data_IF_847758100434
#
_entry.id   IF_847758100434
#
_cell.length_a   1.000
_cell.length_b   1.000
_cell.length_c   1.000
_cell.angle_alpha   90.00
_cell.angle_beta   90.00
_cell.angle_gamma   90.00
#
_symmetry.space_group_name_H-M   'P 1'
#
loop_
_entity.id
_entity.type
_entity.pdbx_description
1 polymer ?
#
# COMPACT_ATOMS: atom_id res chain seq x y z
N UNK A 1 20.65 -0.03 -24.18
CA UNK A 1 20.21 -1.82 -24.53
C UNK A 1 21.06 -2.56 -23.43
N UNK A 2 22.36 -1.78 -22.95
CA UNK A 2 22.94 -2.62 -22.05
C UNK A 2 22.84 -2.23 -19.97
N UNK A 3 22.42 -1.15 -20.17
CA UNK A 3 22.24 -0.59 -18.72
C UNK A 3 20.81 -1.31 -18.56
N UNK A 4 19.61 -1.25 -19.37
CA UNK A 4 18.50 -1.85 -19.40
C UNK A 4 18.61 -3.32 -18.40
N UNK A 5 19.30 -3.94 -19.01
CA UNK A 5 19.63 -5.70 -19.29
C UNK A 5 20.24 -5.75 -17.86
N UNK A 6 21.35 -4.94 -17.11
CA UNK A 6 21.93 -4.64 -15.84
C UNK A 6 21.06 -4.42 -14.39
N UNK A 7 19.50 -3.65 -14.81
CA UNK A 7 18.78 -3.10 -14.28
C UNK A 7 17.70 -4.31 -13.69
N UNK A 8 17.33 -4.99 -15.13
CA UNK A 8 16.53 -6.44 -14.93
C UNK A 8 17.06 -7.68 -14.56
N UNK A 9 17.97 -7.75 -14.05
CA UNK A 9 18.82 -8.64 -14.00
C UNK A 9 18.90 -8.34 -12.67
N UNK A 10 19.25 -7.05 -11.81
CA UNK A 10 19.11 -7.11 -10.40
C UNK A 10 17.95 -6.95 -9.73
N UNK A 11 16.67 -6.00 -10.78
CA UNK A 11 15.31 -6.49 -10.29
C UNK A 11 15.11 -7.99 -10.05
N UNK A 12 15.52 -9.28 -10.80
CA UNK A 12 14.95 -10.78 -11.05
C UNK A 12 16.16 -11.05 -9.08
N UNK A 13 17.01 -10.67 -8.86
CA UNK A 13 17.80 -10.97 -7.79
C UNK A 13 16.87 -10.56 -7.00
N UNK A 14 16.64 -8.96 -6.79
CA UNK A 14 16.28 -8.61 -5.69
C UNK A 14 14.75 -9.32 -5.11
N UNK A 15 13.99 -9.45 -6.51
CA UNK A 15 12.61 -10.39 -6.33
C UNK A 15 12.71 -11.34 -5.81
N UNK A 16 14.01 -12.56 -5.99
CA UNK A 16 14.02 -13.75 -5.78
C UNK A 16 14.94 -13.45 -4.34
N UNK A 17 15.65 -12.77 -3.80
CA UNK A 17 15.51 -12.53 -2.22
C UNK A 17 14.70 -12.33 -1.54
N UNK A 18 13.58 -11.18 -2.06
CA UNK A 18 12.52 -11.17 -0.96
C UNK A 18 12.03 -12.08 -1.21
N UNK A 19 11.55 -12.69 -2.18
CA UNK A 19 10.37 -14.43 -2.09
C UNK A 19 11.20 -15.31 -0.78
N UNK A 20 12.51 -15.25 -1.37
CA UNK A 20 13.08 -16.16 0.01
C UNK A 20 12.95 -15.61 1.08
N UNK A 21 13.05 -14.40 1.84
CA UNK A 21 12.72 -13.77 2.98
C UNK A 21 11.37 -13.90 3.19
N UNK A 22 10.47 -13.76 2.42
CA UNK A 22 9.17 -13.93 2.37
C UNK A 22 8.42 -15.41 3.10
N UNK A 23 9.35 -16.45 2.24
CA UNK A 23 9.18 -17.99 2.64
C UNK A 23 9.38 -17.97 4.15
N UNK A 24 10.85 -17.72 4.14
CA UNK A 24 11.19 -17.60 6.01
C UNK A 24 10.69 -16.90 6.87
N UNK A 25 10.12 -16.16 6.48
CA UNK A 25 9.57 -15.22 7.66
C UNK A 25 7.88 -15.97 7.67
N UNK A 26 7.34 -16.46 6.81
CA UNK A 26 6.00 -16.46 6.96
C UNK A 26 5.38 -18.27 6.85
N UNK A 27 6.82 -19.13 6.65
CA UNK A 27 6.52 -20.16 6.19
C UNK A 27 5.73 -20.53 5.38
N UNK A 28 5.01 -21.88 5.51
CA UNK A 28 3.72 -22.43 4.69
C UNK A 28 2.69 -22.15 5.84
N UNK A 29 1.65 -21.10 4.36
CA UNK A 29 0.14 -21.00 5.41
C UNK A 29 0.16 -20.22 6.47
N UNK A 30 -1.06 -19.46 6.11
CA UNK A 30 -2.11 -18.60 7.30
C UNK A 30 -2.27 -16.93 6.57
N UNK A 31 -3.37 -16.92 7.41
CA UNK A 31 -3.45 -14.92 6.87
C UNK A 31 -2.15 -13.92 7.74
N UNK A 32 -1.62 -13.07 6.65
CA UNK A 32 -1.04 -12.12 7.55
C UNK A 32 -1.74 -11.11 8.08
N UNK A 33 -1.85 -10.72 8.94
CA UNK A 33 -1.98 -9.23 9.52
C UNK A 33 -1.42 -7.82 9.51
N UNK A 34 -1.88 -7.32 9.72
CA UNK A 34 -1.36 -5.99 9.22
C UNK A 34 -0.28 -5.27 10.04
N UNK A 35 0.09 -5.77 11.27
CA UNK A 35 1.07 -6.05 12.54
C UNK A 35 2.79 -6.62 12.01
N UNK A 36 1.88 -7.71 11.27
CA UNK A 36 3.47 -8.55 10.71
C UNK A 36 3.76 -8.30 9.30
N UNK A 37 3.12 -7.77 8.84
CA UNK A 37 3.28 -6.89 7.46
C UNK A 37 3.90 -6.26 7.19
N UNK A 38 3.78 -5.14 8.32
CA UNK A 38 4.49 -3.63 9.07
C UNK A 38 6.23 -4.38 9.37
N UNK A 39 6.21 -5.39 10.25
CA UNK A 39 7.46 -5.98 10.98
C UNK A 39 8.19 -6.39 9.72
N UNK A 40 7.54 -7.27 8.89
CA UNK A 40 8.26 -8.45 7.69
C UNK A 40 8.86 -7.18 6.49
N UNK A 41 7.95 -6.08 6.17
CA UNK A 41 8.60 -5.09 5.70
C UNK A 41 9.79 -3.77 6.23
N UNK A 42 9.57 -3.33 7.28
CA UNK A 42 10.82 -3.13 7.85
C UNK A 42 11.75 -3.68 7.95
N UNK A 43 11.90 -5.14 7.75
CA UNK A 43 13.19 -6.04 8.09
C UNK A 43 13.83 -5.61 6.58
N UNK A 44 12.92 -6.23 5.75
CA UNK A 44 13.10 -6.50 4.10
C UNK A 44 14.01 -5.36 3.21
N UNK A 45 12.87 -3.95 3.75
CA UNK A 45 13.67 -2.81 3.57
C UNK A 45 14.93 -2.63 3.98
N UNK A 46 15.62 -2.95 5.34
CA UNK A 46 16.75 -2.92 5.94
C UNK A 46 17.92 -3.75 4.74
N UNK A 47 16.89 -5.04 5.05
CA UNK A 47 17.91 -6.43 4.26
C UNK A 47 18.28 -5.80 2.57
N UNK A 48 17.41 -5.21 2.24
CA UNK A 48 17.49 -5.00 0.78
C UNK A 48 18.39 -3.77 1.03
N UNK A 49 18.44 -2.60 1.22
CA UNK A 49 19.30 -1.59 1.81
C UNK A 49 20.92 -1.31 1.90
N UNK A 50 20.58 -2.68 2.54
CA UNK A 50 22.13 -3.33 2.82
C UNK A 50 22.37 -4.04 1.76
N UNK A 51 21.88 -4.75 1.20
CA UNK A 51 22.63 -6.07 0.23
C UNK A 51 22.56 -5.15 -1.56
N UNK A 52 21.48 -4.24 -2.06
CA UNK A 52 21.83 -3.55 -3.33
C UNK A 52 21.49 -2.10 -3.63
N UNK A 53 21.20 -1.31 -2.24
CA UNK A 53 21.28 0.15 -1.98
C UNK A 53 19.96 0.32 -1.79
N UNK A 54 19.79 1.25 -1.29
CA UNK A 54 18.49 2.17 -0.39
C UNK A 54 17.55 3.13 -1.29
N UNK A 55 17.87 2.90 -2.72
CA UNK A 55 16.93 3.45 -3.53
C UNK A 55 15.71 2.32 -4.38
N UNK A 56 15.38 1.31 -3.45
CA UNK A 56 14.49 0.43 -3.87
C UNK A 56 13.62 0.21 -2.95
N UNK A 57 12.25 0.84 -3.99
CA UNK A 57 11.37 0.79 -2.95
C UNK A 57 10.30 -1.03 -3.26
N UNK A 58 10.44 -1.77 -1.94
CA UNK A 58 9.69 -3.15 -2.43
C UNK A 58 8.15 -3.17 -2.57
N UNK A 59 7.55 -3.56 -3.23
CA UNK A 59 6.15 -3.84 -2.92
C UNK A 59 5.74 -4.86 -2.93
N UNK A 60 5.01 -5.69 -1.53
CA UNK A 60 5.09 -6.89 -1.55
C UNK A 60 3.21 -7.37 -0.85
N UNK A 61 2.87 -8.11 -2.29
CA UNK A 61 1.43 -9.08 -2.58
C UNK A 61 1.15 -10.13 -1.56
N UNK A 62 0.69 -9.74 -0.11
CA UNK A 62 0.71 -10.92 0.92
C UNK A 62 -0.11 -11.77 0.40
N UNK A 63 -0.86 -11.93 0.00
CA UNK A 63 -1.96 -12.48 -0.67
C UNK A 63 -1.11 -13.77 -1.98
N UNK A 64 -0.62 -13.34 -2.84
CA UNK A 64 0.18 -13.82 -3.62
C UNK A 64 1.76 -14.40 -3.31
N UNK A 65 1.63 -14.90 -1.87
CA UNK A 65 2.77 -15.79 -1.00
C UNK A 65 4.16 -14.74 -1.13
N UNK A 66 3.89 -13.06 -1.40
CA UNK A 66 5.24 -12.43 -1.99
C UNK A 66 5.55 -12.35 -2.69
N UNK A 67 4.53 -11.82 -3.99
CA UNK A 67 5.14 -11.09 -4.97
C UNK A 67 5.15 -10.25 -5.22
N UNK A 68 6.46 -9.48 -5.79
CA UNK A 68 7.31 -8.59 -5.25
C UNK A 68 7.42 -7.68 -6.49
N UNK A 69 6.86 -6.46 -6.67
CA UNK A 69 6.84 -5.66 -7.79
C UNK A 69 8.49 -4.55 -7.42
N UNK A 70 9.21 -4.46 -7.38
CA UNK A 70 9.85 -3.28 -7.54
C UNK A 70 10.05 -2.29 -8.20
N UNK A 71 10.53 -0.77 -7.63
CA UNK A 71 10.23 -0.18 -7.80
C UNK A 71 11.55 0.78 -7.79
N UNK A 72 11.92 1.49 -8.74
CA UNK A 72 13.15 1.53 -8.81
C UNK A 72 13.24 3.27 -9.47
N UNK A 73 14.27 4.20 -9.02
CA UNK A 73 13.32 6.18 -9.18
C UNK A 73 13.81 5.79 -10.57
N UNK A 74 13.11 6.38 -11.55
CA UNK A 74 13.40 6.62 -12.67
C UNK A 74 14.18 7.79 -13.12
N UNK A 75 14.67 8.63 -13.90
CA UNK A 75 15.11 9.89 -14.43
C UNK A 75 14.99 10.80 -15.05
N UNK A 76 13.22 10.30 -15.40
CA UNK A 76 12.89 11.65 -16.03
C UNK A 76 11.50 12.00 -15.06
N UNK A 77 11.27 13.15 -15.18
CA UNK A 77 10.53 14.65 -14.29
C UNK A 77 9.21 15.17 -14.50
N UNK A 78 8.41 13.91 -15.49
CA UNK A 78 7.54 14.56 -15.88
C UNK A 78 6.49 12.97 -17.21
N UNK A 79 5.91 13.20 -16.74
CA UNK A 79 4.83 12.19 -17.70
C UNK A 79 3.75 13.08 -18.46
N UNK A 80 3.17 12.51 -19.86
CA UNK A 80 1.84 13.25 -20.37
C UNK A 80 1.00 13.54 -19.57
N UNK A 81 0.58 13.78 -18.30
CA UNK A 81 -0.19 13.73 -17.26
C UNK A 81 0.13 14.91 -16.51
N UNK A 82 1.02 15.61 -16.40
CA UNK A 82 1.24 16.61 -15.43
C UNK A 82 2.85 16.54 -14.60
N UNK A 83 2.82 17.86 -14.26
CA UNK A 83 3.95 18.20 -13.26
C UNK A 83 3.81 16.77 -11.89
N UNK A 84 5.15 16.40 -11.91
CA UNK A 84 5.07 15.46 -10.60
C UNK A 84 6.57 15.69 -9.70
N UNK A 85 5.27 15.45 -8.46
CA UNK A 85 5.98 15.84 -7.26
C UNK A 85 6.02 14.27 -6.59
N UNK A 86 7.79 14.67 -6.30
CA UNK A 86 8.21 13.05 -5.19
C UNK A 86 8.20 13.48 -3.91
N UNK A 87 7.65 12.14 -3.57
CA UNK A 87 7.30 11.63 -1.93
C UNK A 87 8.87 11.74 -1.62
N UNK A 88 8.73 12.80 -0.17
CA UNK A 88 9.47 12.70 1.06
C UNK A 88 10.54 11.37 1.64
N UNK A 89 9.10 10.49 1.74
CA UNK A 89 10.02 9.77 2.19
C UNK A 89 10.62 8.25 1.46
N UNK A 90 9.91 8.41 -0.06
CA UNK A 90 10.21 7.35 -0.66
C UNK A 90 10.27 7.54 -2.32
N UNK A 91 11.42 8.05 -2.39
CA UNK A 91 12.15 8.62 -3.57
C UNK A 91 11.50 8.29 -4.84
N UNK A 92 11.12 6.98 -4.91
CA UNK A 92 9.98 6.23 -5.86
C UNK A 92 8.71 6.07 -6.30
N UNK A 93 8.63 7.03 -5.72
CA UNK A 93 6.67 7.18 -5.12
C UNK A 93 6.92 8.71 -5.19
N UNK A 94 5.76 9.06 -6.32
CA UNK A 94 5.48 10.53 -7.58
C UNK A 94 4.27 10.40 -6.89
N UNK A 95 3.69 12.14 -7.00
CA UNK A 95 2.44 12.66 -7.10
C UNK A 95 2.16 13.54 -7.99
N UNK A 96 0.85 12.99 -8.69
CA UNK A 96 0.68 14.22 -10.00
C UNK A 96 0.02 14.93 -9.00
N UNK A 97 0.41 16.44 -9.86
CA UNK A 97 -0.52 17.62 -9.07
C UNK A 97 -1.49 17.51 -9.03
N UNK A 98 -2.37 16.84 -9.82
CA UNK A 98 -3.92 17.05 -9.37
C UNK A 98 -4.18 15.89 -8.17
N UNK A 99 -3.62 15.18 -7.77
CA UNK A 99 -3.91 14.61 -6.17
C UNK A 99 -3.53 15.57 -5.71
N UNK A 100 -2.42 16.21 -5.43
CA UNK A 100 -1.93 17.27 -4.54
C UNK A 100 -3.19 18.67 -4.22
N UNK A 101 -3.49 19.10 -5.29
CA UNK A 101 -4.52 20.05 -5.64
C UNK A 101 -5.70 20.16 -4.95
N UNK A 102 -6.15 18.69 -5.97
CA UNK A 102 -7.61 17.60 -4.54
C UNK A 102 -7.62 17.55 -3.47
N UNK A 103 -6.56 17.30 -2.84
CA UNK A 103 -6.26 16.82 -1.50
C UNK A 103 -5.92 18.34 -0.67
N UNK A 104 -5.57 19.39 -0.70
CA UNK A 104 -5.45 20.89 -0.56
C UNK A 104 -6.74 21.36 -0.35
N UNK A 105 -7.54 21.20 -1.67
CA UNK A 105 -8.74 22.31 -1.61
C UNK A 105 -9.51 21.21 -0.67
N UNK A 106 -9.67 19.69 -0.13
CA UNK A 106 -10.51 19.19 0.31
C UNK A 106 -10.09 19.22 1.98
N UNK A 107 -9.07 19.42 2.19
CA UNK A 107 -8.61 19.68 3.39
C UNK A 107 -8.70 20.73 4.23
N UNK A 108 -8.76 21.57 3.44
CA UNK A 108 -9.04 23.34 3.40
C UNK A 108 -7.41 24.05 4.08
N UNK A 109 -6.16 22.79 3.78
CA UNK A 109 -4.91 23.41 3.97
C UNK A 109 -3.76 23.98 3.12
N UNK A 110 -3.06 24.68 3.88
CA UNK A 110 -1.72 25.34 3.27
C UNK A 110 -0.78 24.63 3.53
N UNK A 111 -0.59 23.82 4.14
CA UNK A 111 0.48 23.01 4.52
C UNK A 111 1.10 22.00 3.64
N UNK A 112 2.08 22.02 3.49
CA UNK A 112 3.45 20.97 2.97
C UNK A 112 2.31 19.24 2.65
N UNK A 113 0.98 19.11 1.93
CA UNK A 113 0.25 18.17 1.20
C UNK A 113 1.09 16.94 1.27
N UNK A 114 2.07 17.06 0.65
CA UNK A 114 2.90 15.71 0.47
C UNK A 114 3.52 15.05 1.94
N UNK A 115 3.94 15.75 2.65
CA UNK A 115 4.04 15.15 4.31
C UNK A 115 3.12 14.59 4.84
N UNK A 116 1.93 14.96 4.67
CA UNK A 116 0.54 14.46 5.22
C UNK A 116 0.48 13.05 4.01
N UNK A 117 0.65 13.32 3.23
CA UNK A 117 0.66 11.91 1.89
C UNK A 117 1.08 11.06 2.46
N UNK A 118 2.62 11.23 2.49
CA UNK A 118 3.54 10.25 2.56
C UNK A 118 3.15 9.69 3.84
N UNK A 119 2.86 10.66 5.21
CA UNK A 119 2.47 9.52 6.40
C UNK A 119 1.41 8.34 6.07
N UNK A 120 0.09 8.78 5.29
CA UNK A 120 -0.80 7.86 5.14
C UNK A 120 -0.22 6.76 4.15
N UNK A 121 0.56 7.25 3.26
CA UNK A 121 1.09 6.27 1.84
C UNK A 121 1.56 5.09 2.88
N UNK A 122 2.43 5.11 3.81
CA UNK A 122 3.61 4.29 4.97
C UNK A 122 2.56 2.82 4.69
N UNK A 123 1.15 3.37 5.58
CA UNK A 123 0.25 2.01 5.98
C UNK A 123 -0.26 1.56 4.48
N UNK A 124 -0.71 2.44 3.55
CA UNK A 124 -1.17 2.25 2.78
C UNK A 124 -0.61 1.30 1.50
N UNK A 125 0.58 0.89 2.16
CA UNK A 125 1.95 0.11 1.07
C UNK A 125 1.53 -0.94 1.60
N UNK A 126 0.93 -1.57 2.85
CA UNK A 126 1.08 -2.93 3.32
C UNK A 126 -0.08 -3.77 2.55
N UNK A 127 -0.63 -2.78 1.78
CA UNK A 127 -2.42 -2.99 1.20
C UNK A 127 -1.83 -3.48 -0.61
N UNK A 128 -0.88 -3.18 -0.92
CA UNK A 128 -0.45 -3.84 -1.83
C UNK A 128 -0.98 -4.92 -2.78
N UNK A 129 -1.51 -5.23 -4.03
CA UNK A 129 -1.77 -6.26 -4.02
C UNK A 129 -3.37 -6.80 -3.65
N UNK A 130 -4.18 -6.39 -2.56
CA UNK A 130 -5.64 -6.20 -1.99
C UNK A 130 -6.65 -6.18 -3.14
N UNK A 131 -5.79 -5.06 -3.30
CA UNK A 131 -7.03 -3.97 -4.45
C UNK A 131 -6.35 -3.32 -5.90
N UNK A 132 -6.66 -4.22 -7.18
CA UNK A 132 -6.21 -3.78 -8.23
C UNK A 132 -6.02 -2.18 -8.51
N UNK A 133 -4.67 -1.68 -8.63
CA UNK A 133 -4.81 -0.34 -8.77
C UNK A 133 -5.31 0.67 -7.64
N UNK A 134 -4.94 0.26 -6.42
CA UNK A 134 -5.98 1.10 -5.49
C UNK A 134 -5.06 0.22 -4.32
N UNK A 135 -4.54 1.37 -3.12
CA UNK A 135 -3.63 1.29 -1.99
C UNK A 135 -4.77 1.93 -0.66
N UNK A 136 -5.23 1.04 0.87
CA UNK A 136 -5.99 1.42 1.18
C UNK A 136 -5.30 1.78 2.70
N UNK A 137 -5.63 2.97 3.07
CA UNK A 137 -5.01 2.97 4.79
C UNK A 137 -6.18 3.40 5.72
N UNK A 138 -5.98 3.73 6.90
CA UNK A 138 -6.89 4.14 7.82
C UNK A 138 -7.73 5.38 7.43
N UNK A 139 -7.09 6.16 7.31
CA UNK A 139 -7.77 7.56 6.73
C UNK A 139 -8.43 7.73 4.92
N UNK A 140 -7.96 6.72 4.20
CA UNK A 140 -8.64 6.96 2.89
C UNK A 140 -7.65 6.02 1.76
N UNK A 141 -8.39 6.04 0.48
CA UNK A 141 -7.94 4.96 -0.74
C UNK A 141 -7.20 6.13 -1.83
N UNK A 142 -5.90 5.64 -1.87
CA UNK A 142 -5.05 5.84 -2.95
C UNK A 142 -5.19 5.43 -3.98
N UNK A 143 -5.56 5.84 -5.58
CA UNK A 143 -5.69 5.39 -6.92
C UNK A 143 -4.09 5.53 -7.71
N UNK A 144 -3.04 4.18 -8.14
CA UNK A 144 -1.82 4.20 -8.36
C UNK A 144 -1.84 3.84 -9.83
N UNK A 145 -0.78 3.70 -10.11
CA UNK A 145 -0.04 3.63 -11.99
C UNK A 145 1.13 3.13 -11.54
N UNK A 146 1.37 1.69 -12.14
CA UNK A 146 3.24 1.39 -11.95
C UNK A 146 3.66 2.39 -13.31
N UNK A 147 4.40 3.33 -13.74
CA UNK A 147 4.68 3.42 -14.57
C UNK A 147 6.06 3.88 -14.41
N UNK A 148 7.08 3.21 -15.83
CA UNK A 148 8.38 3.03 -15.92
C UNK A 148 9.23 3.13 -14.90
N UNK A 149 9.06 1.73 -13.95
CA UNK A 149 9.11 1.23 -12.70
C UNK A 149 9.02 2.49 -11.73
N UNK A 150 8.28 3.31 -11.74
CA UNK A 150 8.02 4.24 -10.50
C UNK A 150 6.41 3.80 -10.25
N UNK A 151 6.16 4.58 -8.81
CA UNK A 151 4.76 4.29 -8.20
C UNK A 151 4.21 6.01 -8.55
N UNK A 152 3.24 5.94 -9.57
CA UNK A 152 2.86 7.32 -9.57
C UNK A 152 0.97 7.18 -8.99
N UNK A 153 1.26 7.93 -8.40
CA UNK A 153 -0.31 8.53 -7.13
C UNK A 153 -0.78 9.42 -7.72
N UNK A 154 -2.06 9.13 -8.96
CA UNK A 154 -2.77 9.59 -9.20
C UNK A 154 -4.03 10.34 -8.43
N UNK A 155 -4.59 9.90 -6.94
CA UNK A 155 -5.43 10.93 -6.89
C UNK A 155 -5.30 10.30 -5.12
N UNK A 156 -5.66 11.01 -4.42
CA UNK A 156 -6.42 10.21 -2.79
C UNK A 156 -8.03 10.40 -2.87
N UNK A 157 -8.61 9.67 -2.39
CA UNK A 157 -9.94 9.75 -1.42
C UNK A 157 -10.39 9.61 -0.09
N UNK A 158 -10.31 10.72 0.78
CA UNK A 158 -10.68 10.28 1.93
C UNK A 158 -11.76 9.43 2.67
N UNK A 159 -11.62 8.69 3.64
CA UNK A 159 -12.50 7.51 3.97
C UNK A 159 -14.18 8.77 4.01
N UNK A 160 -13.84 9.22 4.76
CA UNK A 160 -15.31 10.28 4.64
C UNK A 160 -16.37 10.62 2.74
N UNK A 161 -15.22 10.34 1.93
CA UNK A 161 -15.84 10.64 0.92
C UNK A 161 -16.08 9.21 -0.22
N UNK A 162 -16.14 8.15 0.42
CA UNK A 162 -16.33 7.02 0.35
C UNK A 162 -17.78 6.64 0.05
N UNK A 163 -18.51 6.17 -0.79
CA UNK A 163 -20.06 5.51 -0.57
C UNK A 163 -19.65 4.49 -0.05
N UNK A 164 -20.63 3.95 0.75
CA UNK A 164 -20.82 2.53 1.89
C UNK A 164 -20.15 1.17 0.42
N UNK A 165 -20.92 1.32 -0.53
CA UNK A 165 -20.53 0.25 -1.33
C UNK A 165 -18.69 0.36 -1.73
N UNK A 166 -18.11 1.30 -1.69
CA UNK A 166 -16.86 1.54 -1.37
C UNK A 166 -16.03 1.31 -0.53
N UNK A 167 -16.67 1.12 0.83
CA UNK A 167 -16.21 0.89 2.12
C UNK A 167 -16.52 -0.72 2.13
N UNK A 168 -17.38 -1.64 1.74
CA UNK A 168 -17.43 -2.35 1.55
C UNK A 168 -16.67 -3.00 0.53
N UNK A 169 -16.29 -2.48 -0.47
CA UNK A 169 -14.95 -2.99 -1.16
C UNK A 169 -13.87 -2.91 -0.83
N UNK A 170 -13.44 -2.04 -0.42
CA UNK A 170 -11.92 -1.80 -0.20
C UNK A 170 -11.51 -2.10 1.52
N UNK A 171 -12.66 -1.92 2.43
CA UNK A 171 -12.55 -2.16 3.85
C UNK A 171 -13.46 -3.54 3.99
N UNK A 172 -13.06 -4.53 3.31
CA UNK A 172 -13.99 -6.14 4.05
C UNK A 172 -12.96 -6.30 4.81
N UNK A 173 -13.31 -7.75 5.61
CA UNK A 173 -12.87 -8.18 6.35
C UNK A 173 -11.65 -8.40 6.52
N UNK A 174 -10.56 -8.42 5.89
CA UNK A 174 -9.06 -8.29 5.65
C UNK A 174 -8.37 -7.00 6.49
N UNK A 175 -9.25 -5.98 6.30
CA UNK A 175 -9.13 -4.46 6.38
C UNK A 175 -9.94 -3.86 7.30
N UNK A 176 -10.83 -4.40 8.59
CA UNK A 176 -11.75 -4.55 9.09
C UNK A 176 -11.17 -3.44 10.18
N UNK A 177 -9.43 -4.20 10.24
CA UNK A 177 -8.64 -3.51 11.57
C UNK A 177 -8.42 -2.01 11.47
N UNK A 178 -8.78 -1.46 10.23
CA UNK A 178 -8.42 0.11 9.98
C UNK A 178 -9.42 0.77 10.43
N UNK A 179 -10.84 0.13 10.66
CA UNK A 179 -12.62 0.38 11.19
C UNK A 179 -12.07 1.09 13.17
N UNK A 180 -12.74 1.75 12.97
CA UNK A 180 -12.65 2.42 14.11
C UNK A 180 -13.96 1.83 14.94
N UNK A 181 -14.21 1.54 16.26
CA UNK A 181 -15.58 0.91 16.49
C UNK A 181 -16.80 1.57 16.43
N UNK A 182 -16.79 2.43 15.98
CA UNK A 182 -18.06 3.37 16.25
C UNK A 182 -18.55 3.17 14.61
N UNK A 183 -17.74 2.55 14.06
CA UNK A 183 -18.12 2.04 12.33
C UNK A 183 -18.54 0.56 12.39
N UNK A 184 -17.98 0.28 13.27
CA UNK A 184 -18.48 -1.63 13.52
C UNK A 184 -19.58 -1.44 14.87
N UNK A 185 -20.89 -2.04 13.69
CA UNK A 185 -22.41 -1.75 14.54
C UNK A 185 -22.51 -2.56 15.33
N UNK A 186 -22.88 -2.42 16.75
CA UNK A 186 -23.11 -3.43 17.76
C UNK A 186 -24.22 -4.08 17.66
N UNK A 187 -25.22 -3.89 17.20
CA UNK A 187 -26.47 -5.05 16.44
C UNK A 187 -26.05 -6.30 15.48
N UNK A 188 -26.08 -6.91 16.33
CA UNK A 188 -25.90 -8.54 15.28
C UNK A 188 -26.87 -8.74 14.54
N UNK A 189 -28.14 -8.21 14.84
CA UNK A 189 -29.18 -8.37 13.70
C UNK A 189 -29.65 -7.55 12.38
N UNK A 190 -28.31 -6.10 12.76
CA UNK A 190 -28.20 -5.33 11.88
C UNK A 190 -26.84 -5.14 10.96
N UNK A 191 -25.89 -5.95 11.80
CA UNK A 191 -24.40 -5.60 10.87
C UNK A 191 -24.04 -6.89 9.72
N UNK A 192 -23.79 -6.45 8.75
CA UNK A 192 -23.44 -7.17 7.67
C UNK A 192 -21.80 -7.52 7.75
N UNK A 193 -21.28 -7.48 8.45
CA UNK A 193 -19.78 -7.65 8.83
C UNK A 193 -19.72 -8.74 10.01
N UNK A 194 -19.96 -10.29 10.37
CA UNK A 194 -19.65 -10.96 11.53
C UNK A 194 -18.37 -11.20 11.83
N UNK A 195 -18.09 -10.73 13.09
CA UNK A 195 -16.20 -11.31 13.30
C UNK A 195 -16.88 -12.75 14.04
N UNK A 196 -15.85 -13.86 13.64
CA UNK A 196 -15.78 -14.97 13.78
C UNK A 196 -15.91 -15.42 15.49
N UNK A 197 -15.09 -14.53 16.36
CA UNK A 197 -14.88 -14.78 18.14
C UNK A 197 -16.34 -14.40 18.15
N UNK A 198 -17.45 -13.75 17.60
CA UNK A 198 -18.95 -14.04 18.74
C UNK A 198 -19.72 -14.93 18.18
N UNK A 199 -19.98 -15.79 17.49
CA UNK A 199 -20.20 -16.92 17.58
C UNK A 199 -21.06 -17.48 18.89
N UNK A 200 -22.10 -17.21 19.57
CA UNK A 200 -22.42 -18.14 20.41
C UNK A 200 -22.31 -19.45 20.21
N UNK A 201 -21.27 -20.82 21.13
CA UNK A 201 -21.19 -21.71 20.71
C UNK A 201 -22.64 -22.33 20.98
N UNK A 202 -22.86 -23.70 20.08
CA UNK A 202 -24.18 -23.97 19.61
C UNK A 202 -23.96 -25.00 21.28
N UNK A 203 -25.17 -24.96 22.00
CA UNK A 203 -25.25 -25.38 22.70
C UNK A 203 -25.91 -27.16 22.11
N UNK A 204 -25.29 -27.85 22.46
CA UNK A 204 -25.49 -29.52 22.27
C UNK A 204 -26.94 -29.36 22.56
#
# INVERSE_FOLDING_TARGET
MEKDRYFAFKKAQVENFVKKEFQRYFGRGGRISIRKRQRFMARVTQKVGKKFGKDILCLVDFTKQGFVSLISPSKMESTGKGKLYQSFTHPQVVYTTHCIDRFSERTHTTDNCIITLDSYLDEALLTYGLHEGYLVCSKGVFAFELENDRLVIKTYINFELLSDEQIKKFYSHDLAMFLTPDMISEDAASSDIIMVDELPTKPE
#
